data_IF_710026924788
#
_entry.id   IF_710026924788
#
_cell.length_a   1.000
_cell.length_b   1.000
_cell.length_c   1.000
_cell.angle_alpha   90.00
_cell.angle_beta   90.00
_cell.angle_gamma   90.00
#
_symmetry.space_group_name_H-M   'P 1'
#
loop_
_entity.id
_entity.type
_entity.pdbx_description
1 polymer ?
#
# COMPACT_ATOMS: atom_id res chain seq x y z
N UNK A 1 5.55 -22.75 5.41
CA UNK A 1 6.76 -23.02 6.14
C UNK A 1 6.75 -23.27 7.65
N UNK A 2 7.14 -23.87 8.22
CA UNK A 2 7.10 -24.02 9.65
C UNK A 2 8.24 -23.22 10.06
N UNK A 3 7.34 -22.60 11.12
CA UNK A 3 8.12 -21.23 12.57
C UNK A 3 8.49 -22.60 13.59
N UNK A 4 7.93 -23.12 14.16
CA UNK A 4 8.04 -23.86 15.16
C UNK A 4 7.33 -25.03 15.15
N UNK A 5 7.55 -26.24 15.73
CA UNK A 5 6.76 -27.45 16.46
C UNK A 5 6.91 -27.19 17.92
N UNK A 6 5.91 -27.85 18.28
CA UNK A 6 6.00 -27.82 19.91
C UNK A 6 6.27 -28.81 20.09
N UNK A 7 7.08 -29.21 21.33
CA UNK A 7 8.05 -29.94 21.90
C UNK A 7 6.38 -31.42 22.70
N UNK A 8 5.90 -30.72 23.08
CA UNK A 8 4.60 -31.42 23.88
C UNK A 8 3.91 -32.05 22.81
N UNK A 9 3.12 -31.51 22.43
CA UNK A 9 1.84 -31.10 21.35
C UNK A 9 2.31 -32.15 20.28
N UNK A 10 2.99 -31.56 19.64
CA UNK A 10 3.47 -31.77 18.57
C UNK A 10 2.99 -30.93 17.29
N UNK A 11 2.31 -29.86 18.23
CA UNK A 11 1.78 -28.82 17.34
C UNK A 11 2.71 -27.96 16.41
N UNK A 12 2.47 -28.01 15.21
CA UNK A 12 2.89 -26.91 14.47
C UNK A 12 2.67 -25.18 14.41
N UNK A 13 3.46 -24.30 14.32
CA UNK A 13 2.93 -22.99 13.74
C UNK A 13 4.04 -23.05 12.76
N UNK A 14 3.13 -22.34 11.64
CA UNK A 14 3.24 -22.52 10.11
C UNK A 14 2.95 -20.52 9.63
N UNK A 15 3.68 -20.78 9.04
CA UNK A 15 3.79 -19.26 8.07
C UNK A 15 3.60 -19.85 6.70
N UNK A 16 1.87 -19.20 6.18
CA UNK A 16 1.28 -19.76 4.94
C UNK A 16 1.02 -18.38 4.14
N UNK A 17 1.26 -18.44 2.74
CA UNK A 17 1.12 -17.69 1.78
C UNK A 17 -0.02 -17.66 0.87
N UNK A 18 -1.21 -17.11 1.28
CA UNK A 18 -2.35 -17.69 0.17
C UNK A 18 -2.77 -16.24 -0.81
N UNK A 19 -3.01 -16.75 -2.04
CA UNK A 19 -3.71 -15.62 -3.22
C UNK A 19 -5.10 -15.42 -2.13
N UNK A 20 -5.77 -14.47 -1.91
CA UNK A 20 -6.92 -14.18 -0.79
C UNK A 20 -7.53 -13.23 -2.56
N UNK A 21 -8.85 -13.79 -2.77
CA UNK A 21 -9.54 -13.55 -3.87
C UNK A 21 -11.10 -12.99 -2.97
N UNK A 22 -10.89 -11.27 -3.05
CA UNK A 22 -12.10 -10.63 -2.35
C UNK A 22 -13.31 -9.94 -3.43
N UNK A 23 -14.56 -9.99 -2.94
CA UNK A 23 -15.64 -9.10 -3.63
C UNK A 23 -15.52 -8.36 -2.39
N UNK A 24 -15.04 -6.80 -3.46
CA UNK A 24 -15.53 -5.73 -3.16
C UNK A 24 -16.70 -5.08 -2.77
N UNK A 25 -16.77 -4.65 -1.49
CA UNK A 25 -18.07 -4.00 -1.28
C UNK A 25 -18.62 -2.57 -1.25
N UNK A 26 -18.76 -2.01 -2.84
CA UNK A 26 -18.65 -0.66 -3.10
C UNK A 26 -19.92 0.11 -1.98
N UNK A 27 -19.97 0.93 -1.41
CA UNK A 27 -21.17 2.07 -1.12
C UNK A 27 -21.79 2.47 -2.28
N UNK A 28 -23.50 1.18 -1.87
CA UNK A 28 -24.25 1.68 -2.79
C UNK A 28 -25.00 2.69 -2.93
N UNK A 29 -25.30 2.92 -4.42
CA UNK A 29 -26.17 4.10 -4.41
C UNK A 29 -27.40 4.36 -3.84
N UNK A 30 -28.02 3.47 -3.68
CA UNK A 30 -29.12 3.46 -2.73
C UNK A 30 -29.09 3.79 -1.06
N UNK A 31 -28.02 3.49 -0.50
CA UNK A 31 -27.10 3.74 1.04
C UNK A 31 -26.43 5.33 0.59
N UNK A 32 -26.35 5.62 -0.27
CA UNK A 32 -25.56 7.20 -0.24
C UNK A 32 -26.43 8.00 -0.65
N UNK A 33 -27.75 8.19 -1.00
CA UNK A 33 -28.89 8.81 -1.11
C UNK A 33 -29.88 8.36 -0.22
N UNK A 34 -30.01 7.81 1.09
CA UNK A 34 -30.02 7.89 2.39
C UNK A 34 -29.54 8.49 3.31
N UNK A 35 -28.24 8.72 3.18
CA UNK A 35 -27.12 9.31 3.96
C UNK A 35 -27.05 10.98 3.85
N UNK A 36 -27.18 11.56 2.29
CA UNK A 36 -26.84 12.44 2.00
C UNK A 36 -28.40 13.44 0.75
N UNK A 37 -28.63 14.33 0.87
CA UNK A 37 -29.54 14.75 -0.16
C UNK A 37 -28.72 15.59 -0.89
N UNK A 38 -28.26 14.30 -2.13
CA UNK A 38 -27.36 14.81 -3.38
C UNK A 38 -28.32 15.64 -3.77
N UNK A 39 -27.49 16.65 -4.45
CA UNK A 39 -27.88 18.32 -5.02
C UNK A 39 -28.07 18.97 -3.99
N UNK A 40 -27.58 18.93 -2.75
CA UNK A 40 -27.86 20.36 -1.73
C UNK A 40 -26.46 20.83 -2.29
N UNK A 41 -26.24 21.89 -1.53
CA UNK A 41 -24.80 22.31 -1.29
C UNK A 41 -24.23 22.06 -0.06
N UNK A 42 -24.74 21.16 0.66
CA UNK A 42 -24.01 19.99 1.65
C UNK A 42 -23.51 18.71 1.29
N UNK A 43 -23.90 18.23 -0.31
CA UNK A 43 -23.41 17.35 -1.34
C UNK A 43 -23.79 17.27 -2.88
N UNK A 44 -22.76 17.55 -3.16
CA UNK A 44 -22.44 18.27 -4.45
C UNK A 44 -21.69 17.42 -5.15
N UNK A 45 -23.08 16.72 -6.10
CA UNK A 45 -22.57 15.66 -7.32
C UNK A 45 -21.63 16.40 -8.24
N UNK A 46 -20.25 15.63 -8.40
CA UNK A 46 -19.26 16.23 -9.23
C UNK A 46 -18.71 14.52 -10.16
N UNK A 47 -18.37 15.08 -11.20
CA UNK A 47 -17.82 14.27 -12.06
C UNK A 47 -16.25 14.49 -12.71
N UNK A 48 -15.50 14.02 -12.84
CA UNK A 48 -14.05 14.22 -13.09
C UNK A 48 -14.16 14.25 -14.34
N UNK A 49 -13.53 15.30 -15.31
CA UNK A 49 -13.38 15.72 -16.72
C UNK A 49 -12.36 14.78 -17.53
N UNK A 50 -11.67 14.67 -16.61
CA UNK A 50 -10.32 13.49 -17.14
C UNK A 50 -10.51 12.03 -17.36
N UNK A 51 -10.88 11.86 -16.08
CA UNK A 51 -11.03 10.13 -15.85
C UNK A 51 -12.57 10.25 -15.99
N UNK A 52 -13.42 10.56 -16.49
CA UNK A 52 -14.75 10.38 -16.31
C UNK A 52 -15.62 10.05 -14.98
N UNK A 53 -14.70 9.66 -14.01
CA UNK A 53 -15.07 8.94 -12.67
C UNK A 53 -15.72 9.52 -11.46
N UNK A 54 -16.96 9.78 -11.05
CA UNK A 54 -17.76 10.31 -10.37
C UNK A 54 -17.30 10.10 -8.81
N UNK A 55 -17.81 11.50 -8.04
CA UNK A 55 -17.90 11.57 -6.93
C UNK A 55 -18.54 12.33 -5.66
N UNK A 56 -19.34 12.28 -4.44
CA UNK A 56 -20.49 12.70 -4.17
C UNK A 56 -19.22 14.02 -2.75
N UNK A 57 -19.74 15.05 -3.35
CA UNK A 57 -18.73 16.32 -2.61
C UNK A 57 -19.33 16.78 -0.90
N UNK A 58 -19.08 16.06 -0.08
CA UNK A 58 -19.54 16.37 1.37
C UNK A 58 -18.77 17.15 2.11
N UNK A 59 -18.91 17.78 3.60
CA UNK A 59 -18.28 18.95 4.14
C UNK A 59 -17.56 17.73 5.12
N UNK A 60 -16.07 18.30 5.22
CA UNK A 60 -15.08 17.59 5.91
C UNK A 60 -14.94 18.53 6.83
N UNK A 61 -14.47 18.01 7.98
CA UNK A 61 -13.91 18.33 9.51
C UNK A 61 -12.38 19.68 8.65
N UNK A 62 -12.65 20.83 9.32
CA UNK A 62 -12.01 22.42 9.02
C UNK A 62 -10.20 20.98 9.81
N UNK A 63 -9.54 21.53 8.56
CA UNK A 63 -7.72 21.65 9.42
C UNK A 63 -7.05 22.88 9.72
N UNK A 64 -6.55 22.89 10.85
CA UNK A 64 -5.70 24.32 11.05
C UNK A 64 -4.45 24.13 10.43
N UNK A 65 -4.11 25.02 9.86
CA UNK A 65 -2.26 24.49 9.33
C UNK A 65 -1.62 25.39 10.52
N UNK A 66 -0.09 25.09 10.30
CA UNK A 66 0.94 25.38 11.18
C UNK A 66 1.10 26.98 11.35
N UNK A 67 0.72 27.87 10.87
CA UNK A 67 0.56 29.13 10.43
C UNK A 67 -0.54 29.83 11.36
N UNK A 68 -1.53 28.99 12.21
CA UNK A 68 -3.38 28.80 12.66
C UNK A 68 -4.23 29.34 11.55
N UNK A 69 -3.68 28.59 9.88
CA UNK A 69 -4.99 29.48 9.21
C UNK A 69 -5.75 28.23 8.94
N UNK A 70 -6.87 28.03 9.28
CA UNK A 70 -8.49 27.75 8.86
C UNK A 70 -8.35 27.09 7.40
N UNK A 71 -8.01 25.94 7.36
CA UNK A 71 -8.50 25.29 5.99
C UNK A 71 -10.04 24.50 5.92
N UNK A 72 -10.40 25.08 4.95
CA UNK A 72 -11.73 23.96 4.33
C UNK A 72 -11.39 23.16 3.86
N UNK A 73 -12.60 21.72 3.85
CA UNK A 73 -12.16 21.10 3.29
C UNK A 73 -13.49 20.27 3.01
N UNK A 74 -13.87 19.41 1.86
CA UNK A 74 -14.54 18.51 1.33
C UNK A 74 -14.04 17.20 1.42
N UNK A 75 -14.91 16.58 1.36
CA UNK A 75 -14.89 14.87 1.51
C UNK A 75 -15.60 14.00 0.01
N UNK A 76 -14.36 13.42 -0.81
CA UNK A 76 -14.91 13.12 -1.98
C UNK A 76 -15.01 11.84 -1.74
N UNK A 77 -16.70 11.18 -1.71
CA UNK A 77 -17.36 9.84 -1.46
C UNK A 77 -17.34 9.64 -2.84
N UNK A 78 -16.85 7.85 -3.22
CA UNK A 78 -16.79 7.27 -4.41
C UNK A 78 -17.17 6.23 -3.69
N UNK A 79 -17.50 5.00 -4.29
CA UNK A 79 -17.85 3.77 -4.60
C UNK A 79 -17.08 2.92 -3.84
N UNK A 80 -15.42 2.66 -4.24
CA UNK A 80 -14.80 2.31 -2.84
C UNK A 80 -14.09 3.07 -1.97
N UNK A 81 -13.61 4.43 -2.24
CA UNK A 81 -12.90 5.11 -1.79
C UNK A 81 -13.42 6.90 -1.22
N UNK A 82 -13.03 6.71 -0.19
CA UNK A 82 -13.07 8.33 0.24
C UNK A 82 -11.81 9.18 0.53
N UNK A 83 -11.79 10.35 0.05
CA UNK A 83 -10.52 11.24 0.11
C UNK A 83 -10.87 12.69 0.39
N UNK A 84 -10.42 13.36 1.66
CA UNK A 84 -10.32 14.45 1.75
C UNK A 84 -9.71 15.92 1.16
N UNK A 85 -10.38 16.36 0.57
CA UNK A 85 -9.35 17.58 -0.54
C UNK A 85 -10.21 19.10 0.24
N UNK A 86 -8.78 19.57 0.11
CA UNK A 86 -8.77 21.34 0.55
C UNK A 86 -9.83 21.60 -0.59
N UNK A 87 -10.44 23.10 -0.42
CA UNK A 87 -11.30 23.82 -1.33
C UNK A 87 -10.17 23.81 -2.02
N UNK A 88 -9.20 24.86 -1.79
CA UNK A 88 -8.35 25.14 -2.96
C UNK A 88 -7.63 24.11 -3.82
N UNK A 89 -7.22 22.86 -3.70
CA UNK A 89 -7.08 21.60 -4.08
C UNK A 89 -8.12 21.21 -5.05
N UNK A 90 -9.42 21.17 -4.51
CA UNK A 90 -10.02 21.14 -5.65
C UNK A 90 -10.88 21.63 -6.52
N UNK A 91 -10.70 22.96 -6.33
CA UNK A 91 -10.75 24.11 -7.16
C UNK A 91 -9.86 24.35 -8.46
N UNK A 92 -8.66 24.02 -8.14
CA UNK A 92 -7.56 23.35 -9.43
C UNK A 92 -7.62 22.24 -9.57
N UNK A 93 -8.76 21.33 -9.40
CA UNK A 93 -8.74 19.94 -10.26
C UNK A 93 -9.75 20.19 -10.99
N UNK A 94 -9.54 18.88 -12.00
CA UNK A 94 -10.90 18.48 -12.96
C UNK A 94 -12.09 17.88 -12.41
N UNK A 95 -12.41 18.09 -11.31
CA UNK A 95 -13.46 17.80 -10.71
C UNK A 95 -14.89 18.53 -11.02
N UNK A 96 -16.02 18.29 -11.81
CA UNK A 96 -16.59 19.48 -12.06
C UNK A 96 -18.15 19.35 -11.65
N UNK A 97 -19.00 19.99 -11.22
CA UNK A 97 -20.36 19.78 -10.95
C UNK A 97 -21.25 18.74 -12.12
N UNK A 98 -21.78 17.98 -11.46
CA UNK A 98 -23.01 17.44 -12.85
C UNK A 98 -24.26 17.30 -12.30
N UNK A 99 -25.33 16.70 -13.34
CA UNK A 99 -26.88 16.70 -12.55
C UNK A 99 -26.86 15.91 -12.12
N UNK A 100 -27.91 15.22 -11.18
CA UNK A 100 -28.31 14.37 -10.17
C UNK A 100 -28.27 13.22 -11.20
N UNK A 101 -29.51 13.09 -12.05
CA UNK A 101 -29.68 12.39 -12.61
C UNK A 101 -28.43 11.60 -13.90
N UNK A 102 -27.54 12.09 -14.37
CA UNK A 102 -26.14 11.78 -15.03
C UNK A 102 -24.83 11.13 -14.01
N UNK A 103 -25.38 11.90 -12.47
CA UNK A 103 -24.06 11.17 -11.64
C UNK A 103 -24.62 9.73 -10.74
N UNK A 104 -25.88 9.87 -10.96
CA UNK A 104 -27.04 8.71 -10.62
C UNK A 104 -26.54 7.54 -11.59
N UNK A 105 -26.61 7.63 -12.51
CA UNK A 105 -26.49 6.74 -13.76
C UNK A 105 -24.78 6.43 -13.53
N UNK A 106 -24.37 7.43 -13.96
CA UNK A 106 -22.36 6.74 -13.46
C UNK A 106 -22.29 6.32 -12.21
N UNK A 107 -22.55 7.04 -11.00
CA UNK A 107 -22.40 5.97 -9.74
C UNK A 107 -22.43 4.80 -9.88
N UNK A 108 -23.81 4.23 -10.29
CA UNK A 108 -24.49 3.33 -10.32
C UNK A 108 -23.64 1.79 -11.11
N UNK A 109 -23.22 2.28 -12.24
CA UNK A 109 -21.89 2.11 -13.39
C UNK A 109 -21.21 1.38 -12.48
N UNK A 110 -20.02 2.57 -11.94
CA UNK A 110 -19.06 2.28 -10.85
C UNK A 110 -18.75 1.49 -10.18
N UNK A 111 -20.34 1.49 -9.11
CA UNK A 111 -20.93 0.18 -8.02
C UNK A 111 -20.80 -1.00 -8.77
N UNK A 112 -21.56 -1.09 -10.13
CA UNK A 112 -21.85 -2.69 -10.97
C UNK A 112 -20.53 -3.14 -11.22
N UNK A 113 -19.38 -2.23 -11.98
CA UNK A 113 -18.49 -2.51 -12.64
C UNK A 113 -17.43 -3.01 -11.20
N UNK A 114 -17.80 -2.30 -9.63
CA UNK A 114 -16.76 -2.52 -8.71
C UNK A 114 -17.46 -3.93 -8.20
N UNK A 115 -18.48 -3.97 -7.97
CA UNK A 115 -19.26 -5.11 -7.53
C UNK A 115 -18.81 -6.58 -7.98
N UNK A 116 -18.79 -6.04 -9.63
CA UNK A 116 -18.23 -7.64 -10.39
C UNK A 116 -16.48 -8.05 -10.65
N UNK A 117 -16.06 -7.11 -9.97
CA UNK A 117 -14.61 -7.04 -10.28
C UNK A 117 -13.74 -7.59 -8.97
N UNK A 118 -13.48 -8.61 -8.56
CA UNK A 118 -13.13 -9.67 -7.33
C UNK A 118 -11.58 -8.76 -7.80
N UNK A 119 -11.00 -8.52 -5.90
CA UNK A 119 -9.29 -8.38 -6.01
C UNK A 119 -9.03 -9.28 -5.36
N UNK A 120 -7.72 -10.29 -6.16
CA UNK A 120 -6.37 -10.70 -5.64
C UNK A 120 -5.27 -9.85 -4.70
N UNK A 121 -5.30 -10.85 -3.99
CA UNK A 121 -4.08 -10.15 -2.87
C UNK A 121 -3.36 -11.25 -2.62
N UNK A 122 -2.36 -11.16 -2.35
CA UNK A 122 -1.49 -12.03 -1.50
C UNK A 122 -1.31 -11.40 0.03
N UNK A 123 -1.89 -12.74 1.16
CA UNK A 123 -1.85 -12.32 2.47
C UNK A 123 -0.78 -13.71 3.06
N UNK A 124 -0.10 -13.25 3.84
CA UNK A 124 0.74 -13.97 4.82
C UNK A 124 0.06 -14.36 6.37
N UNK A 125 0.18 -15.51 6.41
CA UNK A 125 -0.29 -15.90 8.26
C UNK A 125 0.56 -16.55 8.72
N UNK A 126 0.69 -16.27 9.78
CA UNK A 126 1.00 -17.44 10.40
C UNK A 126 0.52 -17.88 11.93
N UNK A 127 0.06 -19.25 11.48
CA UNK A 127 -1.13 -19.79 11.88
C UNK A 127 -0.59 -20.65 12.52
N UNK A 128 -1.54 -21.23 13.84
CA UNK A 128 -1.09 -22.83 14.90
C UNK A 128 -0.88 -22.18 15.76
N UNK A 129 -0.36 -22.49 17.23
CA UNK A 129 0.36 -22.19 18.60
C UNK A 129 0.80 -20.92 18.24
N UNK A 130 0.44 -19.49 18.04
CA UNK A 130 0.58 -18.72 18.01
C UNK A 130 2.04 -17.91 18.73
N UNK A 131 1.32 -17.97 20.64
CA UNK A 131 2.04 -17.91 21.46
C UNK A 131 3.46 -17.94 21.91
N UNK A 132 4.05 -19.18 21.59
CA UNK A 132 5.50 -19.21 21.69
C UNK A 132 6.16 -18.88 20.62
N UNK A 133 5.66 -17.93 19.50
CA UNK A 133 6.57 -17.47 18.65
C UNK A 133 6.21 -15.99 18.51
N UNK A 134 4.94 -15.71 19.45
CA UNK A 134 4.21 -14.61 19.51
C UNK A 134 5.42 -12.97 19.56
N UNK A 135 6.81 -13.45 20.21
CA UNK A 135 7.67 -12.38 21.06
C UNK A 135 8.51 -12.12 19.67
N UNK A 136 8.64 -13.72 18.58
CA UNK A 136 9.60 -13.41 17.51
C UNK A 136 9.05 -12.83 16.03
N UNK A 137 7.74 -12.48 16.32
CA UNK A 137 7.43 -11.94 14.99
C UNK A 137 7.12 -10.66 15.28
N UNK A 138 7.25 -9.48 13.81
CA UNK A 138 7.31 -8.28 14.02
C UNK A 138 6.29 -7.89 14.84
N UNK A 139 6.43 -6.32 15.57
CA UNK A 139 5.25 -5.90 16.30
C UNK A 139 4.76 -4.77 15.90
N UNK A 140 4.91 -3.68 15.10
CA UNK A 140 4.62 -2.93 14.29
C UNK A 140 3.43 -3.46 13.61
N UNK A 141 2.74 -4.56 13.26
CA UNK A 141 1.68 -4.55 12.30
C UNK A 141 1.19 -6.15 13.30
N UNK A 142 0.19 -5.73 14.50
CA UNK A 142 -0.56 -6.92 14.96
C UNK A 142 -2.04 -6.84 14.39
N UNK A 143 -2.55 -7.88 13.77
CA UNK A 143 -4.04 -8.43 13.43
C UNK A 143 -3.55 -9.78 13.62
N UNK A 144 -5.20 -10.33 13.99
CA UNK A 144 -5.06 -11.54 14.04
C UNK A 144 -6.79 -11.46 12.82
N UNK A 145 -6.39 -12.24 11.64
CA UNK A 145 -7.39 -12.13 11.22
C UNK A 145 -8.30 -13.72 10.78
N UNK A 146 -9.46 -14.17 10.61
CA UNK A 146 -9.98 -15.47 10.24
C UNK A 146 -10.69 -15.33 8.27
N UNK A 147 -9.65 -15.98 7.70
CA UNK A 147 -9.74 -15.79 6.12
C UNK A 147 -11.47 -17.16 6.47
N UNK A 148 -12.17 -17.05 5.70
CA UNK A 148 -13.32 -18.01 5.27
C UNK A 148 -13.81 -17.90 3.71
N UNK A 149 -13.04 -19.39 3.38
CA UNK A 149 -13.28 -19.18 1.67
C UNK A 149 -14.97 -19.98 1.58
N UNK A 150 -15.44 -19.83 0.19
CA UNK A 150 -16.72 -19.95 -0.59
C UNK A 150 -17.09 -21.28 0.16
N UNK A 151 -16.11 -22.33 -0.01
CA UNK A 151 -16.43 -23.71 0.46
C UNK A 151 -16.20 -24.12 1.87
N UNK A 152 -16.66 -23.03 2.82
CA UNK A 152 -16.34 -23.36 3.97
C UNK A 152 -15.14 -23.31 4.95
N UNK A 153 -14.23 -23.67 4.33
CA UNK A 153 -12.72 -23.72 4.90
C UNK A 153 -12.63 -22.40 5.35
N UNK A 154 -11.73 -22.55 7.01
CA UNK A 154 -11.57 -21.48 7.44
C UNK A 154 -9.80 -21.27 7.80
N UNK A 155 -9.36 -20.40 7.80
CA UNK A 155 -7.84 -20.64 8.31
C UNK A 155 -7.96 -18.88 9.20
N UNK A 156 -7.60 -18.72 10.61
CA UNK A 156 -6.89 -17.80 11.33
C UNK A 156 -5.82 -17.75 12.09
N UNK A 157 -4.94 -16.85 11.66
CA UNK A 157 -3.57 -16.97 11.88
C UNK A 157 -3.81 -15.57 12.18
N UNK A 158 -2.02 -14.63 12.59
CA UNK A 158 -1.78 -13.21 12.66
C UNK A 158 -1.15 -13.07 11.47
N UNK A 159 -1.41 -11.51 10.56
CA UNK A 159 -1.18 -11.36 9.62
C UNK A 159 0.62 -10.79 9.94
N UNK A 160 1.24 -11.37 8.71
CA UNK A 160 2.31 -10.88 8.12
C UNK A 160 2.36 -9.98 6.61
N UNK A 161 3.15 -8.67 6.92
CA UNK A 161 3.50 -7.74 6.11
C UNK A 161 4.42 -8.46 5.02
N UNK A 162 4.34 -8.23 3.48
CA UNK A 162 5.00 -8.23 2.82
C UNK A 162 6.54 -7.84 3.36
N UNK A 163 6.72 -6.83 3.72
CA UNK A 163 7.65 -6.12 4.05
C UNK A 163 8.53 -6.41 5.38
N UNK A 164 7.74 -7.41 6.06
CA UNK A 164 8.32 -8.58 7.52
C UNK A 164 9.24 -9.96 6.78
N UNK A 165 8.67 -10.50 5.70
CA UNK A 165 8.96 -11.73 5.46
C UNK A 165 10.33 -11.93 5.62
N UNK A 166 11.46 -11.39 4.85
CA UNK A 166 12.62 -11.14 5.36
C UNK A 166 13.18 -11.34 6.34
N UNK A 167 12.56 -10.45 7.17
CA UNK A 167 13.31 -10.44 8.45
C UNK A 167 12.54 -11.85 9.20
N UNK A 168 11.35 -12.36 8.89
CA UNK A 168 10.25 -13.17 9.91
C UNK A 168 11.78 -14.61 8.90
N UNK A 169 11.76 -14.86 7.85
CA UNK A 169 12.67 -15.79 7.58
C UNK A 169 14.23 -16.16 7.85
N UNK A 170 14.64 -14.67 8.16
CA UNK A 170 15.57 -15.00 8.91
C UNK A 170 15.61 -14.96 10.40
N UNK A 171 14.63 -14.70 11.08
CA UNK A 171 14.25 -15.04 12.56
C UNK A 171 14.01 -16.38 12.91
N UNK A 172 13.97 -17.15 11.67
CA UNK A 172 13.08 -18.46 12.23
C UNK A 172 14.23 -19.30 11.18
N UNK A 173 15.27 -18.84 10.54
CA UNK A 173 16.09 -19.39 9.72
C UNK A 173 15.03 -20.64 8.34
N UNK A 174 14.12 -19.81 7.92
CA UNK A 174 13.15 -20.17 6.99
C UNK A 174 13.68 -20.45 5.76
N UNK A 175 13.90 -21.20 4.73
CA UNK A 175 14.82 -21.08 3.20
C UNK A 175 14.04 -21.14 2.11
N UNK A 176 12.54 -21.46 2.36
CA UNK A 176 11.24 -21.37 1.60
C UNK A 176 10.88 -20.16 1.43
N UNK A 177 10.81 -18.79 2.42
CA UNK A 177 10.45 -17.73 2.60
C UNK A 177 11.34 -16.61 1.76
N UNK A 178 10.76 -16.31 0.70
CA UNK A 178 12.00 -14.78 0.39
C UNK A 178 11.30 -13.71 0.78
N UNK A 179 12.12 -12.77 0.54
CA UNK A 179 11.18 -11.77 0.77
C UNK A 179 10.92 -11.05 -0.04
N UNK A 180 10.19 -9.63 -0.20
CA UNK A 180 9.36 -8.82 -1.67
C UNK A 180 10.54 -9.24 -2.62
N UNK A 181 9.87 -9.68 -4.13
CA UNK A 181 10.20 -9.64 -4.68
C UNK A 181 11.03 -8.20 -5.44
N UNK A 182 12.41 -8.29 -5.98
CA UNK A 182 13.04 -6.89 -6.55
C UNK A 182 12.15 -6.12 -7.23
N UNK A 183 11.18 -6.19 -7.62
CA UNK A 183 10.49 -5.56 -8.65
C UNK A 183 9.16 -4.64 -7.66
N UNK A 184 9.40 -5.47 -6.20
CA UNK A 184 8.25 -4.68 -5.61
C UNK A 184 8.83 -3.85 -4.63
N UNK A 185 9.87 -3.96 -4.28
CA UNK A 185 10.41 -3.16 -2.84
C UNK A 185 10.66 -2.00 -2.95
N UNK A 186 10.78 -1.06 -4.50
CA UNK A 186 10.76 0.04 -4.79
C UNK A 186 9.18 0.71 -4.13
N UNK A 187 8.16 0.05 -4.38
CA UNK A 187 6.92 0.57 -3.85
C UNK A 187 6.80 0.28 -2.78
N UNK A 188 7.20 -0.87 -2.09
CA UNK A 188 7.04 -1.07 -1.22
C UNK A 188 7.42 -0.24 0.04
N UNK A 189 8.96 -0.12 0.23
CA UNK A 189 9.68 0.66 1.17
C UNK A 189 8.91 2.14 0.75
N UNK A 190 8.88 2.77 -0.25
CA UNK A 190 8.15 4.03 -0.40
C UNK A 190 6.82 4.33 0.26
N UNK A 191 5.89 3.48 0.46
CA UNK A 191 4.49 3.14 1.51
C UNK A 191 4.97 2.88 2.66
N UNK A 192 5.90 2.24 2.99
CA UNK A 192 6.04 1.71 4.64
C UNK A 192 7.10 2.80 5.00
N UNK A 193 8.28 3.27 4.40
CA UNK A 193 8.91 3.71 4.97
C UNK A 193 10.14 2.71 5.64
N UNK A 194 10.01 1.58 5.73
CA UNK A 194 10.85 0.69 6.21
C UNK A 194 11.98 0.45 5.30
N UNK A 195 13.13 0.07 5.65
CA UNK A 195 14.55 -0.42 4.07
C UNK A 195 14.19 -1.66 4.33
N UNK A 196 14.71 -1.83 3.30
CA UNK A 196 14.66 -3.26 3.07
C UNK A 196 16.00 -3.78 1.98
N UNK A 197 16.52 -5.16 2.85
CA UNK A 197 17.70 -5.70 2.06
C UNK A 197 17.40 -5.80 0.68
N UNK A 198 18.45 -5.55 -0.41
CA UNK A 198 18.40 -5.90 -1.83
C UNK A 198 19.78 -6.88 -2.26
N UNK A 199 19.37 -8.25 -2.05
CA UNK A 199 20.57 -9.22 -2.83
C UNK A 199 20.94 -8.54 -3.84
N UNK A 200 22.10 -8.58 -3.91
CA UNK A 200 23.21 -8.33 -4.88
C UNK A 200 24.69 -8.72 -4.92
N UNK A 201 25.68 -8.15 -6.04
CA UNK A 201 27.18 -7.95 -5.06
C UNK A 201 27.48 -7.49 -4.17
N UNK A 202 26.42 -6.62 -3.61
CA UNK A 202 26.70 -5.85 -2.52
C UNK A 202 25.71 -6.02 -1.83
N UNK A 203 26.20 -6.14 -0.10
CA UNK A 203 25.01 -6.12 0.55
C UNK A 203 24.21 -4.59 0.99
N UNK A 204 23.37 -4.46 -0.22
CA UNK A 204 22.90 -3.55 -0.65
C UNK A 204 21.55 -3.14 0.45
N UNK A 205 21.21 -2.04 0.41
CA UNK A 205 19.85 -1.88 0.87
C UNK A 205 18.66 -0.27 0.52
N UNK A 206 17.81 -0.83 0.30
CA UNK A 206 16.92 0.21 -0.39
C UNK A 206 16.24 1.00 0.75
N UNK A 207 16.03 1.93 0.48
CA UNK A 207 15.64 2.79 1.59
C UNK A 207 14.99 3.93 1.27
N UNK A 208 13.86 4.64 1.82
CA UNK A 208 13.34 5.95 1.17
C UNK A 208 13.88 7.42 2.23
N UNK A 209 14.42 8.07 1.48
CA UNK A 209 14.81 9.06 1.33
C UNK A 209 13.89 10.89 1.50
N UNK A 210 14.29 11.58 2.43
CA UNK A 210 13.45 12.84 1.66
C UNK A 210 14.88 13.46 1.16
N UNK A 211 14.86 14.40 -0.08
CA UNK A 211 15.50 15.05 -0.76
C UNK A 211 14.79 16.05 -1.75
N UNK A 212 15.24 17.46 -1.39
CA UNK A 212 14.85 18.52 -2.04
C UNK A 212 13.35 18.78 -1.91
N UNK A 213 12.51 17.71 -0.55
CA UNK A 213 11.10 17.96 -0.59
C UNK A 213 10.60 16.68 -0.88
N UNK A 214 11.16 15.82 -2.09
CA UNK A 214 11.34 14.70 -2.43
C UNK A 214 10.99 13.50 -2.05
N UNK A 215 10.53 12.16 -1.81
CA UNK A 215 10.51 11.09 -1.42
C UNK A 215 11.66 10.20 -2.40
N UNK A 216 12.83 9.99 -1.78
CA UNK A 216 13.23 9.37 -3.18
C UNK A 216 13.65 7.71 -2.66
N UNK A 217 14.09 7.04 -3.33
CA UNK A 217 14.65 5.24 -3.05
C UNK A 217 15.79 5.45 -3.49
N UNK A 218 16.67 5.88 -2.44
CA UNK A 218 18.15 5.44 -2.40
C UNK A 218 18.83 4.00 -2.06
N UNK A 219 19.88 3.72 -2.44
CA UNK A 219 21.10 2.25 -2.22
C UNK A 219 21.91 2.84 -0.97
N UNK A 220 21.88 1.82 0.13
CA UNK A 220 23.22 2.38 1.03
C UNK A 220 23.79 0.66 0.66
N UNK A 221 25.14 0.78 1.18
CA UNK A 221 26.17 -0.58 1.26
C UNK A 221 26.49 -0.37 0.15
N UNK A 222 26.66 -0.02 -0.63
CA UNK A 222 27.39 0.03 -2.24
C UNK A 222 28.83 -0.01 -1.87
N UNK A 223 29.35 -0.81 -3.07
CA UNK A 223 30.98 -0.36 -3.11
C UNK A 223 31.26 1.02 -4.04
N UNK A 224 32.05 2.20 -3.62
CA UNK A 224 31.97 3.16 -4.52
C UNK A 224 32.76 2.72 -5.70
N UNK A 225 33.44 1.96 -5.79
CA UNK A 225 34.46 1.78 -7.13
C UNK A 225 33.07 1.00 -8.09
N UNK A 226 32.16 0.25 -7.73
CA UNK A 226 30.76 -0.06 -8.71
C UNK A 226 29.83 0.84 -8.92
N UNK A 227 29.60 2.44 -8.95
CA UNK A 227 28.86 3.48 -9.08
C UNK A 227 28.86 3.41 -10.45
N UNK A 228 29.76 3.61 -11.29
CA UNK A 228 29.07 3.02 -12.89
C UNK A 228 28.69 2.21 -13.29
N UNK A 229 28.76 1.17 -12.74
CA UNK A 229 28.15 -0.26 -13.10
C UNK A 229 26.71 -0.11 -12.61
N UNK A 230 26.29 0.89 -11.30
CA UNK A 230 24.95 1.00 -10.81
C UNK A 230 24.24 1.80 -11.98
N UNK A 231 24.88 3.04 -12.50
CA UNK A 231 24.22 3.74 -13.23
C UNK A 231 23.95 3.70 -14.85
N UNK A 232 24.92 2.29 -15.28
CA UNK A 232 24.92 1.73 -16.10
C UNK A 232 23.21 0.67 -15.99
N UNK A 233 22.84 0.40 -14.89
CA UNK A 233 21.58 0.09 -14.51
C UNK A 233 20.46 0.84 -14.17
N UNK A 234 20.56 2.37 -14.55
CA UNK A 234 20.11 3.21 -14.81
C UNK A 234 19.76 3.74 -13.33
N UNK A 235 20.80 3.79 -12.05
CA UNK A 235 20.92 4.50 -10.82
C UNK A 235 21.55 6.01 -11.41
N UNK A 236 21.35 7.00 -10.96
CA UNK A 236 22.17 7.79 -10.51
C UNK A 236 22.75 8.69 -9.53
N UNK A 237 23.66 9.64 -9.51
CA UNK A 237 23.95 9.83 -7.95
C UNK A 237 24.26 11.46 -7.92
N UNK A 238 23.85 11.84 -6.79
CA UNK A 238 24.04 12.78 -6.28
C UNK A 238 25.25 13.46 -5.25
N UNK A 239 25.10 14.48 -5.33
CA UNK A 239 26.42 14.66 -3.38
C UNK A 239 25.28 15.58 -2.60
N UNK A 240 25.31 15.01 -1.74
CA UNK A 240 24.38 15.54 -0.65
C UNK A 240 25.05 16.06 0.35
N UNK A 241 25.24 16.88 0.90
CA UNK A 241 26.07 16.81 2.45
C UNK A 241 27.41 16.35 2.57
N UNK A 242 28.38 16.68 1.35
CA UNK A 242 29.45 16.18 0.96
C UNK A 242 29.82 14.49 0.61
N UNK A 243 28.39 14.36 0.52
CA UNK A 243 28.37 12.44 0.49
C UNK A 243 27.89 12.06 -0.86
N UNK A 244 28.46 11.18 -1.83
CA UNK A 244 27.99 10.84 -3.15
C UNK A 244 27.18 9.91 -2.73
N UNK A 245 25.58 9.93 -3.42
CA UNK A 245 24.75 9.24 -2.46
C UNK A 245 23.90 8.65 -4.07
N UNK A 246 23.57 7.32 -3.81
CA UNK A 246 22.77 6.18 -5.04
C UNK A 246 21.53 5.96 -5.04
N UNK A 247 21.03 6.62 -6.28
CA UNK A 247 19.21 6.47 -6.19
C UNK A 247 18.87 5.68 -7.23
N UNK A 248 17.43 5.21 -6.88
CA UNK A 248 16.81 4.56 -7.91
C UNK A 248 16.23 5.48 -8.32
N UNK A 249 15.30 6.05 -9.73
CA UNK A 249 14.24 6.68 -10.43
C UNK A 249 12.80 5.85 -9.91
N UNK A 250 12.43 6.33 -9.11
CA UNK A 250 10.94 5.75 -8.44
C UNK A 250 10.02 5.05 -9.57
N UNK A 251 10.24 5.90 -11.02
CA UNK A 251 9.01 5.54 -12.29
C UNK A 251 10.07 4.37 -12.89
N UNK A 252 11.25 4.18 -12.13
CA UNK A 252 12.09 2.88 -13.04
C UNK A 252 11.90 1.76 -12.26
N UNK A 253 12.03 2.08 -10.86
CA UNK A 253 12.62 1.14 -9.79
C UNK A 253 12.01 -0.56 -9.67
N UNK A 254 10.72 -0.72 -10.65
CA UNK A 254 10.47 -2.60 -10.72
C UNK A 254 11.14 -2.54 -12.02
N UNK A 255 11.86 -1.95 -12.62
CA UNK A 255 12.99 -2.77 -13.90
C UNK A 255 14.68 -2.71 -12.71
N UNK A 256 14.66 -1.41 -12.52
CA UNK A 256 15.93 -1.05 -11.75
C UNK A 256 16.72 -1.98 -10.87
N UNK A 257 15.71 -2.48 -9.93
CA UNK A 257 15.69 -3.00 -8.73
C UNK A 257 16.33 -4.58 -8.91
N UNK A 258 15.40 -5.17 -10.05
CA UNK A 258 15.61 -6.68 -10.40
C UNK A 258 16.98 -6.37 -11.02
N UNK A 259 17.44 -5.72 -12.13
CA UNK A 259 18.71 -5.31 -12.49
C UNK A 259 19.39 -5.20 -11.84
N UNK A 260 19.90 -5.01 -10.53
CA UNK A 260 20.76 -5.01 -9.92
C UNK A 260 21.01 -6.21 -8.88
N UNK A 261 19.86 -6.81 -8.56
CA UNK A 261 19.81 -8.25 -7.79
C UNK A 261 19.84 -9.52 -9.16
N UNK A 262 19.96 -9.17 -10.22
CA UNK A 262 20.31 -10.43 -11.28
C UNK A 262 21.77 -10.64 -11.21
#
# INVERSE_FOLDING_TARGET
EVLRTDPVSGAETRLVSLEVKRQLRPLRFKRLVRMHEIGSPQAIPLRNARSGKVALSVPARRLIADDGAVIERRRLLRPLKSANWTLDALGESLWEEVGVTEFSKLWTQEESAAAASPVTERAHLATGLLLPVWKRLPGEHVRVTRLVAEDGRSIIGREVLDIDLAKIAETFGLKGVSGPAPAELGKLVLSSGTPQPLASHDALTVKRSLVGGEQRLELTGYAPERLDWYKTKGCFTEIIRYRTRLFVPVSKASSVLPAIAA
#
